data_IF_710361635893
#
_entry.id   IF_710361635893
#
_cell.length_a   1.000
_cell.length_b   1.000
_cell.length_c   1.000
_cell.angle_alpha   90.00
_cell.angle_beta   90.00
_cell.angle_gamma   90.00
#
_symmetry.space_group_name_H-M   'P 1'
#
loop_
_entity.id
_entity.type
_entity.pdbx_description
1 polymer ?
#
# COMPACT_ATOMS: atom_id res chain seq x y z
N UNK A 1 16.36 -67.67 32.80
CA UNK A 1 17.18 -66.25 31.96
C UNK A 1 16.71 -65.57 30.66
N UNK A 2 15.96 -66.05 29.63
CA UNK A 2 15.00 -65.31 28.66
C UNK A 2 14.18 -64.45 29.18
N UNK A 3 13.72 -63.95 30.57
CA UNK A 3 12.91 -63.36 31.18
C UNK A 3 13.94 -62.06 31.83
N UNK A 4 15.29 -62.39 32.28
CA UNK A 4 16.07 -61.78 33.23
C UNK A 4 16.57 -60.53 31.94
N UNK A 5 16.96 -61.08 30.94
CA UNK A 5 17.15 -60.62 29.43
C UNK A 5 15.97 -59.40 29.11
N UNK A 6 15.03 -59.65 29.47
CA UNK A 6 13.60 -58.95 28.75
C UNK A 6 13.43 -58.10 29.61
N UNK A 7 13.61 -57.74 30.96
CA UNK A 7 13.44 -56.43 31.62
C UNK A 7 14.96 -55.62 31.61
N UNK A 8 16.13 -56.04 31.28
CA UNK A 8 17.48 -55.36 30.44
C UNK A 8 16.62 -54.50 29.85
N UNK A 9 16.36 -54.64 28.66
CA UNK A 9 15.88 -54.16 27.46
C UNK A 9 14.96 -53.17 27.51
N UNK A 10 13.87 -53.37 28.38
CA UNK A 10 12.82 -52.09 28.52
C UNK A 10 13.77 -51.12 29.69
N UNK A 11 14.44 -51.23 30.48
CA UNK A 11 14.94 -50.17 30.99
C UNK A 11 15.93 -49.22 30.32
N UNK A 12 16.83 -49.48 29.19
CA UNK A 12 17.50 -49.11 28.05
C UNK A 12 16.28 -48.76 26.76
N UNK A 13 15.69 -48.80 26.98
CA UNK A 13 14.63 -48.07 25.41
C UNK A 13 14.51 -46.93 25.99
N UNK A 14 14.42 -46.45 25.12
CA UNK A 14 14.08 -44.61 25.11
C UNK A 14 12.54 -44.31 25.61
N UNK A 15 12.14 -43.67 26.38
CA UNK A 15 10.71 -43.42 26.77
C UNK A 15 9.87 -43.32 25.67
N UNK A 16 8.70 -43.54 25.64
CA UNK A 16 7.59 -43.12 24.58
C UNK A 16 7.39 -42.04 24.10
N UNK A 17 7.16 -41.36 23.10
CA UNK A 17 7.61 -40.33 22.68
C UNK A 17 5.85 -39.95 23.41
N UNK A 18 6.37 -38.64 24.34
CA UNK A 18 4.93 -37.91 24.99
C UNK A 18 4.27 -38.00 23.74
N UNK A 19 2.81 -37.75 24.27
CA UNK A 19 1.38 -37.40 23.64
C UNK A 19 1.72 -36.48 22.64
N UNK A 20 2.09 -35.03 23.18
CA UNK A 20 2.61 -33.99 22.42
C UNK A 20 3.46 -34.35 21.38
N UNK A 21 4.43 -35.33 21.02
CA UNK A 21 5.13 -35.25 20.51
C UNK A 21 4.86 -36.51 19.14
N UNK A 22 3.85 -37.30 19.40
CA UNK A 22 3.15 -38.06 18.77
C UNK A 22 2.44 -37.19 18.29
N UNK A 23 1.69 -35.94 18.50
CA UNK A 23 0.68 -35.04 18.13
C UNK A 23 1.50 -34.57 16.93
N UNK A 24 2.90 -33.68 17.66
CA UNK A 24 3.72 -33.37 16.44
C UNK A 24 3.86 -33.96 14.82
N UNK A 25 4.39 -35.33 15.67
CA UNK A 25 4.56 -35.74 14.05
C UNK A 25 3.32 -36.29 13.29
N UNK A 26 2.13 -36.13 13.68
CA UNK A 26 1.32 -36.55 13.23
C UNK A 26 -0.02 -35.33 12.49
N UNK A 27 0.91 -33.88 12.49
CA UNK A 27 0.50 -33.05 11.71
C UNK A 27 0.57 -32.80 10.44
N UNK A 28 -0.25 -32.53 9.56
CA UNK A 28 0.16 -32.49 8.08
C UNK A 28 1.89 -31.38 7.95
N UNK A 29 2.56 -31.60 7.68
CA UNK A 29 3.66 -30.88 7.76
C UNK A 29 3.30 -29.68 6.94
N UNK A 30 3.22 -27.95 6.83
CA UNK A 30 2.38 -27.14 6.33
C UNK A 30 3.13 -27.40 4.70
N UNK A 31 2.25 -26.89 3.90
CA UNK A 31 3.24 -26.95 2.50
C UNK A 31 4.43 -26.07 2.27
N UNK A 32 5.33 -26.50 2.05
CA UNK A 32 6.44 -25.76 1.76
C UNK A 32 6.04 -24.28 0.73
N UNK A 33 6.64 -23.29 0.86
CA UNK A 33 5.87 -22.01 0.71
C UNK A 33 7.49 -21.29 0.40
N UNK A 34 7.60 -20.29 -0.53
CA UNK A 34 8.90 -19.65 -1.19
C UNK A 34 9.15 -18.46 0.17
N UNK A 35 7.92 -17.84 0.77
CA UNK A 35 8.07 -16.71 1.73
C UNK A 35 8.45 -17.00 3.08
N UNK A 36 9.17 -15.37 3.52
CA UNK A 36 9.70 -15.63 4.81
C UNK A 36 9.18 -15.04 6.22
N UNK A 37 9.15 -15.80 7.25
CA UNK A 37 9.78 -16.31 7.85
C UNK A 37 9.50 -17.98 7.10
N UNK A 38 10.49 -19.05 7.38
CA UNK A 38 10.01 -20.21 6.30
C UNK A 38 9.04 -21.18 7.26
N UNK A 39 9.30 -20.83 8.26
CA UNK A 39 8.37 -21.70 9.13
C UNK A 39 6.65 -20.89 9.57
N UNK A 40 6.80 -19.83 9.32
CA UNK A 40 5.21 -19.63 9.10
C UNK A 40 3.98 -20.22 8.34
N UNK A 41 3.15 -20.22 8.56
CA UNK A 41 1.74 -20.90 7.89
C UNK A 41 1.46 -20.11 7.14
N UNK A 42 1.19 -20.22 6.24
CA UNK A 42 0.18 -19.53 4.96
C UNK A 42 -1.44 -20.40 4.86
N UNK A 43 -2.23 -19.94 5.38
CA UNK A 43 -3.67 -20.47 5.24
C UNK A 43 -4.44 -20.81 3.29
N UNK A 44 -4.13 -22.36 3.48
CA UNK A 44 -4.53 -22.63 2.30
C UNK A 44 -3.61 -21.90 0.77
N UNK A 45 -2.48 -22.24 1.23
CA UNK A 45 -1.50 -22.23 0.80
C UNK A 45 -1.35 -22.94 -0.90
N UNK A 46 -1.43 -22.06 -1.79
CA UNK A 46 -1.10 -22.37 -3.21
C UNK A 46 -0.36 -21.70 -3.99
N UNK A 47 0.77 -22.06 -4.62
CA UNK A 47 1.70 -21.39 -5.50
C UNK A 47 0.82 -20.81 -6.91
N UNK A 48 1.28 -19.80 -7.37
CA UNK A 48 1.05 -19.34 -8.49
C UNK A 48 0.95 -20.53 -9.77
N UNK A 49 -0.27 -20.16 -10.36
CA UNK A 49 -0.14 -20.33 -11.44
C UNK A 49 0.52 -19.90 -12.94
N UNK A 50 0.24 -18.63 -12.78
CA UNK A 50 1.49 -17.30 -13.33
C UNK A 50 2.41 -17.12 -12.71
N UNK A 51 3.65 -17.00 -13.97
CA UNK A 51 4.87 -16.49 -13.55
C UNK A 51 4.97 -14.45 -13.49
N UNK A 52 5.86 -14.58 -12.85
CA UNK A 52 6.16 -12.97 -12.71
C UNK A 52 5.98 -12.33 -13.86
N UNK A 53 6.38 -12.43 -15.05
CA UNK A 53 6.21 -11.73 -16.31
C UNK A 53 5.09 -11.71 -16.43
N UNK A 54 4.10 -12.60 -16.84
CA UNK A 54 2.68 -12.77 -16.77
C UNK A 54 2.00 -11.85 -15.74
N UNK A 55 2.49 -12.29 -14.78
CA UNK A 55 2.01 -11.15 -13.53
C UNK A 55 1.76 -9.78 -13.62
N UNK A 56 3.61 -9.27 -13.71
CA UNK A 56 3.81 -7.84 -14.07
C UNK A 56 2.94 -7.15 -15.36
N UNK A 57 3.09 -8.24 -16.92
CA UNK A 57 2.50 -7.68 -18.02
C UNK A 57 1.03 -7.49 -17.49
N UNK A 58 0.53 -8.11 -16.94
CA UNK A 58 -0.96 -7.97 -17.00
C UNK A 58 -1.60 -6.57 -16.04
N UNK A 59 -0.53 -6.66 -14.68
CA UNK A 59 -0.54 -5.47 -13.91
C UNK A 59 -0.24 -4.05 -15.19
N UNK A 60 0.45 -3.95 -16.09
CA UNK A 60 1.09 -3.18 -16.64
C UNK A 60 -0.22 -2.99 -17.42
N UNK A 61 -0.56 -3.80 -18.58
CA UNK A 61 -1.93 -3.91 -19.03
C UNK A 61 -3.22 -3.17 -18.76
N UNK A 62 -3.30 -3.32 -17.44
CA UNK A 62 -3.93 -2.98 -16.47
C UNK A 62 -3.97 -1.50 -15.69
N UNK A 63 -3.13 -0.89 -15.75
CA UNK A 63 -2.27 0.73 -15.64
C UNK A 63 -2.23 1.36 -16.75
N UNK A 64 -2.30 0.37 -18.18
CA UNK A 64 -2.44 1.41 -19.69
C UNK A 64 -3.57 1.80 -20.00
N UNK A 65 -4.87 0.87 -19.64
CA UNK A 65 -5.56 0.71 -19.79
C UNK A 65 -6.56 1.89 -18.68
N UNK A 66 -6.18 2.52 -17.39
CA UNK A 66 -6.83 2.72 -16.42
C UNK A 66 -6.15 4.38 -17.11
N UNK A 67 -4.72 4.22 -17.51
CA UNK A 67 -4.20 5.85 -17.69
C UNK A 67 -5.27 6.41 -18.91
N UNK A 68 -5.47 5.45 -19.81
CA UNK A 68 -5.44 5.73 -21.81
C UNK A 68 -7.17 6.54 -21.36
N UNK A 69 -7.96 5.71 -20.87
CA UNK A 69 -9.62 5.89 -20.08
C UNK A 69 -9.34 7.23 -20.13
N UNK A 70 -8.62 7.33 -18.19
CA UNK A 70 -8.34 8.50 -17.67
C UNK A 70 -8.03 9.52 -18.76
N UNK A 71 -6.76 9.68 -19.51
CA UNK A 71 -6.84 10.56 -20.24
C UNK A 71 -7.49 10.92 -21.42
N UNK A 72 -8.34 10.00 -22.17
CA UNK A 72 -9.14 10.29 -22.98
C UNK A 72 -10.26 11.39 -22.36
N UNK A 73 -10.91 10.61 -21.14
CA UNK A 73 -11.87 11.02 -20.47
C UNK A 73 -11.54 12.50 -19.62
N UNK A 74 -10.53 12.94 -19.32
CA UNK A 74 -9.99 14.76 -19.43
C UNK A 74 -9.97 14.92 -20.60
N UNK A 75 -9.03 14.72 -21.43
CA UNK A 75 -8.81 15.39 -22.54
C UNK A 75 -10.22 16.06 -23.34
N UNK A 76 -11.47 14.77 -23.52
CA UNK A 76 -12.45 15.07 -23.88
C UNK A 76 -13.11 16.47 -23.23
N UNK A 77 -13.02 16.24 -22.22
CA UNK A 77 -14.34 17.29 -20.54
C UNK A 77 -13.56 18.35 -20.63
N UNK A 78 -11.98 18.54 -20.88
CA UNK A 78 -11.31 19.51 -20.57
C UNK A 78 -10.05 20.15 -21.28
N UNK A 79 -10.31 19.87 -22.98
CA UNK A 79 -8.69 20.09 -23.77
C UNK A 79 -8.00 21.04 -23.45
N UNK A 80 -7.88 21.87 -22.67
CA UNK A 80 -7.24 23.10 -22.08
C UNK A 80 -6.82 22.80 -21.02
N UNK A 81 -6.88 21.85 -20.16
CA UNK A 81 -6.07 21.46 -19.23
C UNK A 81 -4.52 21.60 -19.27
N UNK A 82 -4.05 22.03 -18.07
CA UNK A 82 -2.42 22.02 -18.56
C UNK A 82 -1.87 20.41 -18.14
N UNK A 83 -0.97 20.19 -18.95
CA UNK A 83 -0.35 19.03 -18.41
C UNK A 83 0.31 18.41 -16.63
N UNK A 84 0.70 19.37 -16.14
CA UNK A 84 0.37 19.23 -14.63
C UNK A 84 -0.38 18.70 -14.33
N UNK A 85 -1.53 19.53 -13.76
CA UNK A 85 -2.89 18.78 -13.44
C UNK A 85 -3.58 17.66 -13.98
N UNK A 86 -2.60 17.09 -15.65
CA UNK A 86 -3.49 15.93 -16.22
C UNK A 86 -2.40 14.94 -15.63
N UNK A 87 -1.20 14.91 -15.24
CA UNK A 87 -0.62 13.86 -14.43
C UNK A 87 -1.37 13.75 -13.25
N UNK A 88 -1.63 14.35 -12.46
CA UNK A 88 -1.72 14.42 -10.80
C UNK A 88 -3.41 13.75 -10.97
N UNK A 89 -3.83 14.51 -11.93
CA UNK A 89 -5.43 13.12 -11.96
C UNK A 89 -4.87 11.86 -12.54
N UNK A 90 -4.08 11.78 -13.38
CA UNK A 90 -3.87 10.55 -13.90
C UNK A 90 -3.14 9.71 -12.49
N UNK A 91 -2.56 10.00 -11.81
CA UNK A 91 -1.71 9.41 -10.72
C UNK A 91 -2.75 9.37 -9.53
N UNK A 92 -4.19 10.57 -8.90
CA UNK A 92 -4.54 10.31 -7.98
C UNK A 92 -6.03 9.09 -8.68
N UNK A 93 -6.21 9.15 -10.21
CA UNK A 93 -7.37 8.11 -10.34
C UNK A 93 -6.28 6.49 -10.43
N UNK A 94 -5.30 6.28 -10.72
CA UNK A 94 -4.15 4.94 -10.55
C UNK A 94 -4.55 4.90 -8.87
N UNK A 95 -4.65 5.49 -8.44
CA UNK A 95 -4.25 5.54 -6.52
C UNK A 95 -5.91 5.19 -5.74
N UNK A 96 -6.72 5.67 -6.98
CA UNK A 96 -8.32 5.45 -7.04
C UNK A 96 -8.37 4.03 -6.92
N UNK A 97 -7.64 3.36 -8.17
CA UNK A 97 -8.31 1.67 -8.72
C UNK A 97 -7.54 1.28 -7.66
N UNK A 98 -5.63 1.42 -6.93
CA UNK A 98 -4.90 0.51 -6.31
C UNK A 98 -5.75 0.64 -5.28
N UNK A 99 -5.89 1.56 -4.52
CA UNK A 99 -6.70 1.37 -2.94
C UNK A 99 -8.17 1.28 -2.76
N UNK A 100 -8.65 1.20 -3.87
CA UNK A 100 -9.80 0.78 -3.47
C UNK A 100 -10.12 -0.57 -4.32
N UNK A 101 -9.82 -1.10 -5.41
CA UNK A 101 -9.71 -2.53 -6.08
C UNK A 101 -8.89 -3.40 -5.32
N UNK A 102 -7.79 -3.06 -5.47
CA UNK A 102 -6.32 -3.76 -5.56
C UNK A 102 -6.41 -4.18 -3.87
N UNK A 103 -5.99 -3.16 -3.29
CA UNK A 103 -6.02 -3.05 -2.04
C UNK A 103 -7.34 -3.85 -1.11
N UNK A 104 -8.24 -3.38 -1.65
CA UNK A 104 -9.41 -3.52 -1.02
C UNK A 104 -9.68 -4.71 -1.20
N UNK A 105 -9.65 -5.55 -2.23
CA UNK A 105 -9.65 -7.04 -2.69
C UNK A 105 -8.88 -7.67 -1.34
N UNK A 106 -7.68 -7.60 -0.89
CA UNK A 106 -6.95 -8.04 -0.60
C UNK A 106 -7.49 -7.78 1.15
N UNK A 107 -7.83 -6.86 2.02
CA UNK A 107 -8.77 -6.35 2.89
C UNK A 107 -10.43 -7.07 3.56
N UNK A 108 -10.55 -7.75 2.00
CA UNK A 108 -11.23 -8.68 1.95
C UNK A 108 -11.29 -10.04 2.15
N UNK A 109 -9.99 -10.33 1.46
CA UNK A 109 -9.58 -11.90 1.56
C UNK A 109 -8.56 -12.01 1.87
N UNK A 110 -7.78 -11.28 2.98
CA UNK A 110 -6.27 -11.57 3.25
C UNK A 110 -6.33 -12.92 4.05
N UNK A 111 -7.41 -13.57 5.14
CA UNK A 111 -7.26 -14.74 5.55
C UNK A 111 -6.98 -15.59 5.05
N UNK A 112 -7.61 -15.87 3.78
CA UNK A 112 -7.50 -16.79 2.44
C UNK A 112 -6.92 -16.69 1.42
N UNK A 113 -6.14 -15.33 1.01
CA UNK A 113 -5.47 -15.55 -0.02
C UNK A 113 -4.59 -16.13 -0.57
N UNK A 114 -3.72 -16.63 0.46
CA UNK A 114 -2.72 -17.90 0.30
C UNK A 114 -3.21 -18.81 -1.03
N UNK A 115 -4.59 -19.34 -0.75
CA UNK A 115 -5.32 -19.89 -1.70
C UNK A 115 -5.95 -19.69 -2.83
N UNK A 116 -5.54 -18.27 -3.39
CA UNK A 116 -6.22 -17.68 -4.15
C UNK A 116 -5.70 -17.98 -5.91
N UNK A 117 -6.36 -17.98 -6.91
CA UNK A 117 -5.74 -18.48 -7.91
C UNK A 117 -6.52 -17.68 -9.41
N UNK A 118 -7.40 -16.32 -8.78
CA UNK A 118 -7.35 -15.18 -8.98
C UNK A 118 -6.31 -14.23 -9.55
N UNK A 119 -6.36 -13.71 -10.59
CA UNK A 119 -5.40 -12.34 -10.94
C UNK A 119 -5.35 -11.38 -9.69
N UNK A 120 -5.65 -11.12 -8.76
CA UNK A 120 -5.60 -10.28 -7.77
C UNK A 120 -4.91 -10.93 -6.51
N UNK A 121 -5.64 -12.64 -6.49
CA UNK A 121 -4.73 -13.09 -5.39
C UNK A 121 -3.39 -13.60 -5.96
N UNK A 122 -3.18 -13.90 -6.92
CA UNK A 122 -1.31 -14.20 -7.40
C UNK A 122 -0.71 -12.82 -7.34
N UNK A 123 -1.44 -11.75 -8.03
CA UNK A 123 -0.51 -10.90 -7.63
C UNK A 123 0.33 -10.45 -6.11
N UNK A 124 -0.87 -10.34 -5.20
CA UNK A 124 -0.65 -10.58 -4.22
C UNK A 124 0.37 -11.03 -3.39
N UNK A 125 0.32 -12.28 -3.60
CA UNK A 125 1.30 -13.75 -3.49
C UNK A 125 1.96 -13.09 -4.21
N UNK A 126 2.71 -12.25 -5.47
CA UNK A 126 3.51 -12.58 -5.75
C UNK A 126 4.59 -11.43 -5.15
N UNK A 127 3.67 -10.22 -4.99
CA UNK A 127 4.28 -9.19 -4.06
C UNK A 127 4.79 -9.20 -2.55
N UNK A 128 3.86 -10.23 -1.79
CA UNK A 128 4.78 -11.00 -1.03
C UNK A 128 5.94 -11.91 -0.70
N UNK A 129 6.54 -11.75 -1.89
CA UNK A 129 7.91 -12.46 -1.90
C UNK A 129 8.49 -11.69 -1.41
N UNK A 130 8.11 -9.95 -1.47
CA UNK A 130 9.18 -9.11 -0.61
C UNK A 130 8.24 -8.79 0.50
N UNK A 131 7.63 -8.72 1.13
CA UNK A 131 7.40 -9.21 2.41
C UNK A 131 5.89 -9.70 2.52
N UNK A 132 6.38 -10.68 3.46
CA UNK A 132 4.92 -11.90 3.97
C UNK A 132 4.12 -11.74 4.52
N UNK A 133 4.32 -10.48 5.51
CA UNK A 133 3.19 -9.84 6.16
C UNK A 133 1.34 -9.44 5.71
N UNK A 134 1.59 -9.34 3.83
CA UNK A 134 0.52 -9.93 3.02
C UNK A 134 -0.03 -10.82 3.17
N UNK A 135 0.60 -11.72 3.64
CA UNK A 135 -0.48 -13.51 4.28
C UNK A 135 -0.37 -13.64 5.29
N UNK A 136 0.58 -13.28 6.51
CA UNK A 136 0.35 -13.83 8.04
C UNK A 136 -0.35 -12.41 8.64
N UNK A 137 -0.07 -11.68 8.29
CA UNK A 137 -1.09 -10.37 9.45
C UNK A 137 -2.65 -10.15 9.01
N UNK A 138 -3.09 -9.25 9.91
CA UNK A 138 -4.55 -8.60 9.84
C UNK A 138 -4.46 -7.30 8.72
N UNK A 139 -5.19 -7.16 7.62
CA UNK A 139 -5.25 -5.75 7.30
C UNK A 139 -5.99 -4.44 7.80
N UNK A 140 -5.60 -3.05 7.23
CA UNK A 140 -6.41 -2.52 7.76
C UNK A 140 -6.72 -1.93 7.21
N UNK A 141 -8.49 -1.82 7.19
CA UNK A 141 -8.86 -0.92 6.36
C UNK A 141 -8.35 0.82 5.86
N UNK A 142 -8.38 1.24 4.47
CA UNK A 142 -8.11 2.70 4.43
C UNK A 142 -9.20 3.32 2.98
N UNK A 143 -9.58 4.35 3.79
CA UNK A 143 -10.47 5.41 3.38
C UNK A 143 -9.87 5.57 1.67
N UNK A 144 -8.61 5.64 1.76
CA UNK A 144 -8.18 6.32 0.43
C UNK A 144 -8.41 6.34 -0.91
N UNK A 145 -8.85 5.26 -1.81
CA UNK A 145 -9.35 4.96 -3.06
C UNK A 145 -10.44 5.85 -2.94
N UNK A 146 -11.42 5.95 -2.49
CA UNK A 146 -12.98 6.93 -2.82
C UNK A 146 -12.09 8.44 -2.76
N UNK A 147 -11.40 8.90 -1.29
CA UNK A 147 -10.85 10.08 -1.83
C UNK A 147 -10.01 10.71 -2.68
N UNK A 148 -9.63 9.87 -3.22
CA UNK A 148 -8.20 9.52 -4.56
C UNK A 148 -8.97 10.10 -5.50
N UNK A 149 -10.11 9.14 -6.00
CA UNK A 149 -11.35 9.53 -7.48
C UNK A 149 -11.87 10.99 -7.31
N UNK A 150 -12.32 11.53 -5.77
CA UNK A 150 -12.71 12.30 -5.29
C UNK A 150 -11.99 13.88 -5.65
N UNK A 151 -10.09 13.69 -5.04
CA UNK A 151 -9.35 14.19 -5.59
C UNK A 151 -8.94 14.53 -6.94
N UNK A 152 -8.78 13.58 -7.68
CA UNK A 152 -8.77 13.83 -9.74
C UNK A 152 -9.97 14.37 -10.14
N UNK A 153 -11.37 14.22 -9.12
CA UNK A 153 -12.02 15.04 -9.80
C UNK A 153 -12.40 16.49 -9.70
N UNK A 154 -11.76 16.99 -8.35
CA UNK A 154 -11.63 17.94 -7.57
C UNK A 154 -10.44 19.08 -8.63
N UNK A 155 -9.59 18.13 -9.02
CA UNK A 155 -8.51 18.84 -9.78
C UNK A 155 -9.34 18.60 -11.05
N UNK A 156 -10.18 17.78 -11.84
CA UNK A 156 -10.90 18.10 -13.19
C UNK A 156 -11.36 19.42 -13.47
N UNK A 157 -12.36 19.69 -12.05
CA UNK A 157 -13.18 20.93 -12.41
C UNK A 157 -12.75 22.06 -11.91
N UNK A 158 -10.84 22.09 -11.21
CA UNK A 158 -10.10 23.07 -10.88
C UNK A 158 -11.29 23.70 -9.75
N UNK A 159 -11.80 22.78 -8.43
CA UNK A 159 -12.24 23.49 -7.39
C UNK A 159 -11.82 23.61 -6.67
N UNK A 160 -11.75 24.66 -5.49
CA UNK A 160 -10.93 25.26 -4.34
C UNK A 160 -10.50 24.56 -3.33
N UNK A 161 -10.99 23.07 -2.95
CA UNK A 161 -10.74 22.19 -2.52
C UNK A 161 -9.71 21.21 -2.71
N UNK A 162 -9.34 21.36 -3.89
CA UNK A 162 -8.57 20.42 -4.79
C UNK A 162 -7.07 20.26 -3.81
N UNK A 163 -6.82 21.28 -3.45
CA UNK A 163 -5.47 21.32 -2.48
C UNK A 163 -5.42 20.59 -1.57
N UNK A 164 -6.70 20.45 -0.53
CA UNK A 164 -7.11 20.34 0.86
C UNK A 164 -7.40 18.62 0.77
N UNK A 165 -7.76 18.64 -0.36
CA UNK A 165 -7.62 16.70 -0.53
C UNK A 165 -6.80 16.26 -0.81
N UNK A 166 -6.18 16.52 -1.65
CA UNK A 166 -4.40 16.15 -2.26
C UNK A 166 -3.60 16.00 -0.99
N UNK A 167 -3.78 17.38 -0.33
CA UNK A 167 -3.11 17.08 0.95
C UNK A 167 -3.28 15.97 1.89
N UNK A 168 -5.00 15.85 2.49
CA UNK A 168 -5.26 14.83 3.04
C UNK A 168 -4.93 13.08 2.47
N UNK A 169 -5.27 12.88 1.01
CA UNK A 169 -4.68 11.68 0.97
C UNK A 169 -3.14 11.84 0.65
N UNK A 170 -2.23 12.36 -0.02
CA UNK A 170 -1.02 12.40 -0.15
C UNK A 170 -0.46 12.44 1.38
N UNK A 171 -0.51 12.73 2.50
CA UNK A 171 -0.18 12.73 3.80
C UNK A 171 -1.00 11.31 4.09
N UNK A 172 -1.95 10.73 3.87
CA UNK A 172 -2.18 9.46 4.49
C UNK A 172 -1.35 8.28 3.54
N UNK A 173 -1.05 8.06 2.51
CA UNK A 173 -0.47 7.62 1.67
C UNK A 173 1.06 7.88 2.52
N UNK A 174 1.65 8.61 2.35
CA UNK A 174 2.90 8.64 3.10
C UNK A 174 2.75 8.11 4.72
N UNK A 175 2.05 8.38 5.63
CA UNK A 175 2.15 8.20 6.96
C UNK A 175 1.77 6.90 6.36
N UNK A 176 0.92 5.84 5.89
CA UNK A 176 0.85 4.10 5.57
C UNK A 176 2.11 4.09 5.05
N UNK A 177 3.03 4.37 4.28
CA UNK A 177 4.50 4.04 4.03
C UNK A 177 5.56 3.70 4.99
N UNK A 178 5.46 5.39 5.76
CA UNK A 178 6.14 5.44 7.31
C UNK A 178 5.70 4.09 8.25
N UNK A 179 4.81 3.79 8.27
CA UNK A 179 4.35 2.59 9.12
C UNK A 179 4.35 1.73 8.45
N UNK A 180 4.43 1.30 7.56
CA UNK A 180 4.75 0.08 6.68
C UNK A 180 6.16 -0.63 7.03
N UNK A 181 6.91 0.59 6.57
CA UNK A 181 8.47 0.45 6.47
C UNK A 181 8.91 0.12 8.32
N UNK A 182 8.79 0.99 9.41
CA UNK A 182 8.84 0.75 10.61
C UNK A 182 8.32 -0.09 11.39
N UNK A 183 7.25 -1.00 10.92
CA UNK A 183 6.91 -2.05 11.66
C UNK A 183 7.49 -3.34 11.10
N UNK A 184 8.12 -3.18 9.77
CA UNK A 184 9.16 -3.93 9.22
C UNK A 184 10.56 -4.30 9.58
N UNK A 185 11.00 -3.19 9.98
CA UNK A 185 12.23 -2.34 10.44
C UNK A 185 12.25 -2.49 11.88
N UNK A 186 10.73 -2.73 12.73
CA UNK A 186 11.51 -2.72 13.95
C UNK A 186 10.97 -4.33 14.12
N UNK A 187 10.37 -4.99 13.80
CA UNK A 187 10.57 -6.55 13.65
C UNK A 187 12.02 -7.19 13.40
N UNK A 188 12.42 -6.84 12.90
CA UNK A 188 13.81 -7.32 12.31
C UNK A 188 14.73 -6.47 13.14
N UNK A 189 14.53 -5.66 13.88
CA UNK A 189 15.77 -5.11 14.99
C UNK A 189 15.34 -5.64 16.28
N UNK A 190 13.99 -6.28 16.56
CA UNK A 190 13.37 -6.28 18.30
C UNK A 190 13.33 -7.94 18.06
N UNK A 191 12.91 -8.72 16.93
CA UNK A 191 12.78 -10.17 16.97
C UNK A 191 13.56 -10.90 16.14
N UNK A 192 14.49 -10.23 15.55
CA UNK A 192 15.21 -10.63 14.15
C UNK A 192 14.33 -11.71 12.75
N UNK A 193 13.04 -10.91 12.96
CA UNK A 193 12.33 -11.63 11.64
C UNK A 193 12.19 -11.07 10.54
N UNK A 194 12.82 -11.59 9.47
CA UNK A 194 12.30 -10.82 7.77
C UNK A 194 11.80 -11.76 7.42
N UNK A 195 10.82 -10.41 6.74
CA UNK A 195 9.51 -10.93 5.63
C UNK A 195 9.87 -11.02 4.05
N UNK A 196 10.58 -10.53 3.72
CA UNK A 196 11.61 -10.51 2.70
C UNK A 196 12.27 -11.33 2.14
N UNK A 197 11.79 -12.08 1.22
CA UNK A 197 13.09 -13.11 0.40
C UNK A 197 14.31 -12.40 0.33
N UNK A 198 15.59 -13.07 0.36
CA UNK A 198 16.79 -12.64 0.33
C UNK A 198 17.16 -12.08 -0.92
N UNK A 199 16.71 -12.77 -1.78
CA UNK A 199 17.38 -12.04 -3.28
C UNK A 199 17.20 -10.71 -3.54
N UNK A 200 17.87 -9.68 -3.81
CA UNK A 200 17.78 -8.34 -3.75
C UNK A 200 16.72 -7.92 -4.74
N UNK A 201 16.02 -8.99 -6.02
CA UNK A 201 15.05 -8.05 -6.38
C UNK A 201 14.02 -7.93 -5.78
N UNK A 202 13.78 -8.88 -4.60
CA UNK A 202 12.24 -8.94 -3.58
C UNK A 202 12.43 -7.61 -2.92
N UNK A 203 13.86 -7.84 -2.10
CA UNK A 203 13.70 -6.20 -1.48
C UNK A 203 13.87 -4.90 -2.46
N UNK A 204 14.94 -4.61 -2.76
CA UNK A 204 15.44 -3.38 -3.58
C UNK A 204 14.51 -3.40 -4.64
N UNK A 205 13.88 -4.05 -5.23
CA UNK A 205 12.85 -3.89 -6.65
C UNK A 205 11.16 -3.99 -6.00
N UNK A 206 10.93 -4.96 -4.80
CA UNK A 206 9.60 -4.45 -5.01
C UNK A 206 9.50 -3.78 -3.53
N UNK A 207 9.87 -4.63 -2.58
CA UNK A 207 9.95 -3.73 -0.99
C UNK A 207 9.90 -2.29 -1.03
N UNK A 208 11.49 -1.77 -1.86
CA UNK A 208 11.82 -0.41 -1.93
C UNK A 208 10.96 0.55 -3.05
N UNK A 209 11.59 -0.03 -4.26
CA UNK A 209 11.11 0.82 -4.98
C UNK A 209 10.14 1.21 -5.59
N UNK A 210 9.19 -0.52 -5.29
CA UNK A 210 7.71 0.00 -5.79
C UNK A 210 7.00 0.76 -4.63
N UNK A 211 7.51 0.83 -2.94
CA UNK A 211 6.48 1.91 -2.52
C UNK A 211 7.27 3.24 -2.62
N UNK A 212 8.09 3.74 -2.88
CA UNK A 212 9.23 4.35 -3.49
C UNK A 212 8.20 5.80 -4.19
N UNK A 213 7.02 5.01 -4.85
CA UNK A 213 6.21 6.10 -5.62
C UNK A 213 5.43 6.42 -4.33
N UNK A 214 4.88 5.68 -3.68
CA UNK A 214 3.55 6.65 -2.93
C UNK A 214 4.29 7.20 -1.59
N UNK A 215 5.94 7.38 -1.73
CA UNK A 215 6.53 8.48 -1.13
C UNK A 215 7.02 9.57 -1.90
N UNK A 216 7.53 9.22 -3.06
CA UNK A 216 8.10 10.50 -3.70
C UNK A 216 7.13 11.41 -4.13
N UNK A 217 5.89 10.82 -4.59
CA UNK A 217 4.82 11.64 -5.54
C UNK A 217 3.91 12.57 -4.47
N UNK A 218 3.20 11.67 -3.66
CA UNK A 218 2.84 12.16 -2.51
C UNK A 218 3.49 13.47 -1.78
N UNK A 219 5.03 13.46 -1.59
CA UNK A 219 5.69 14.40 -0.63
C UNK A 219 5.67 15.83 -1.46
N UNK A 220 6.09 15.60 -2.98
CA UNK A 220 5.68 16.73 -3.96
C UNK A 220 4.49 17.50 -4.26
N UNK A 221 3.43 16.47 -3.68
CA UNK A 221 2.31 17.14 -4.23
C UNK A 221 1.99 17.87 -3.07
N UNK A 222 2.13 17.89 -1.85
CA UNK A 222 1.75 18.47 -0.47
C UNK A 222 2.96 19.23 -0.50
N UNK A 223 3.94 19.55 -0.80
CA UNK A 223 4.88 20.80 -1.27
C UNK A 223 4.02 21.73 -1.49
N UNK A 224 3.91 21.17 -3.01
CA UNK A 224 3.18 21.93 -4.37
C UNK A 224 1.95 22.98 -3.65
N UNK A 225 1.16 21.61 -2.95
CA UNK A 225 -0.30 21.96 -2.65
C UNK A 225 -0.19 22.95 -1.35
N UNK A 226 0.59 23.22 -0.17
CA UNK A 226 0.93 23.24 1.28
C UNK A 226 1.21 25.22 0.25
N UNK A 227 2.17 25.34 -0.53
CA UNK A 227 2.68 26.49 -1.19
C UNK A 227 1.83 27.04 -1.53
N UNK A 228 0.70 26.39 -2.78
CA UNK A 228 -0.44 26.98 -3.60
C UNK A 228 -1.26 27.73 -1.91
N UNK A 229 -1.69 26.97 -1.41
CA UNK A 229 -2.51 27.45 0.12
C UNK A 229 -2.13 28.79 0.28
N UNK A 230 -0.88 29.06 0.49
CA UNK A 230 0.18 29.92 1.39
C UNK A 230 -0.15 31.24 0.63
N UNK A 231 0.37 31.21 -0.79
CA UNK A 231 0.31 32.26 -1.65
C UNK A 231 -1.39 32.89 -2.05
N UNK A 232 -2.16 31.51 -1.70
CA UNK A 232 -3.78 32.18 -1.50
C UNK A 232 -3.80 33.12 -0.46
N UNK A 233 -3.61 32.78 0.71
CA UNK A 233 -3.94 33.11 1.93
C UNK A 233 -2.70 34.55 2.14
N UNK A 234 -1.51 35.14 1.22
CA UNK A 234 -0.89 35.70 1.52
C UNK A 234 -1.39 36.81 0.50
N UNK A 235 -2.16 36.11 -0.50
CA UNK A 235 -2.56 37.23 -1.80
C UNK A 235 -4.37 38.09 -0.82
N UNK A 236 -5.04 36.79 -0.26
CA UNK A 236 -6.19 37.33 0.35
C UNK A 236 -5.75 38.78 1.84
N UNK A 237 -4.88 37.90 2.29
CA UNK A 237 -3.90 39.55 3.09
C UNK A 237 -4.03 40.83 2.26
N UNK A 238 -3.21 40.62 1.52
CA UNK A 238 -2.92 41.62 0.56
C UNK A 238 -4.05 42.41 0.69
N UNK A 239 -5.30 42.30 -0.43
CA UNK A 239 -5.97 42.25 -0.71
C UNK A 239 -7.04 43.30 0.54
N UNK A 240 -7.16 42.55 1.44
CA UNK A 240 -7.84 42.47 2.46
C UNK A 240 -7.31 44.08 3.46
N UNK A 241 -5.93 44.14 3.28
CA UNK A 241 -5.13 45.94 3.55
C UNK A 241 -5.36 46.68 2.72
N UNK A 242 -5.57 46.45 1.18
CA UNK A 242 -5.76 47.42 0.51
C UNK A 242 -7.60 47.96 0.60
N UNK A 243 -8.29 47.01 0.17
CA UNK A 243 -9.43 47.37 1.19
C UNK A 243 -9.93 48.10 2.32
N UNK A 244 -9.06 47.64 3.37
CA UNK A 244 -9.30 48.63 4.37
C UNK A 244 -8.23 50.11 4.47
N UNK A 245 -7.28 49.60 3.58
CA UNK A 245 -6.54 51.32 3.69
C UNK A 245 -7.32 52.23 2.61
N UNK A 246 -7.88 51.50 1.69
CA UNK A 246 -8.61 52.35 0.65
C UNK A 246 -10.05 52.83 1.37
N UNK A 247 -10.59 52.32 1.97
CA UNK A 247 -12.19 52.87 2.75
C UNK A 247 -11.45 53.76 4.06
N UNK A 248 -10.19 53.88 4.69
CA UNK A 248 -9.42 54.74 5.28
C UNK A 248 -9.43 56.25 4.73
N UNK A 249 -8.82 56.27 3.60
CA UNK A 249 -8.58 57.12 2.60
C UNK A 249 -9.79 58.14 1.86
N UNK A 250 -10.93 57.25 1.64
CA UNK A 250 -12.02 57.57 0.98
C UNK A 250 -12.48 58.28 2.09
N UNK A 251 -12.84 57.90 3.39
CA UNK A 251 -13.52 58.69 4.55
C UNK A 251 -13.06 59.87 4.80
N UNK A 252 -11.28 59.75 5.07
CA UNK A 252 -10.83 61.73 4.97
C UNK A 252 -11.13 62.81 4.15
N UNK A 253 -11.53 61.80 2.61
CA UNK A 253 -11.60 62.80 1.44
C UNK A 253 -13.48 63.31 1.88
N UNK A 254 -13.85 63.03 2.44
CA UNK A 254 -16.17 63.18 2.51
C UNK A 254 -15.50 64.42 3.62
N UNK A 255 -14.76 64.74 4.48
CA UNK A 255 -14.62 65.59 5.83
C UNK A 255 -14.12 66.95 5.11
N UNK A 256 -13.32 66.89 4.24
CA UNK A 256 -13.24 68.26 3.67
C UNK A 256 -14.20 68.99 2.48
#
# INVERSE_FOLDING_TARGET
MASLLRNVHEYFAPPPPTIMETIKENLPASPKHPYFPAESTIAGYLANEYNTLELVSLFAAGCTVIFSLTYLTVKKVRPTLPLSDLVVILWFTLCGFIHLFFEGYYAYNFRTIGGHQDLFGQLWKEYSLSDSRYLTADSAFAAWGPLSFLTAALIAVDHPLRHSFQIIVSLGQLYGDVLYYATSLFDEAMLGLTYSRPEAAYYWGYFVLMNAFWIVIPFILICKSVSACSRAFAALNTAEKLLNGGVQNGSAKKQQ
#
